data_IF_537745902731
#
_entry.id   IF_537745902731
#
_cell.length_a   1.000
_cell.length_b   1.000
_cell.length_c   1.000
_cell.angle_alpha   90.00
_cell.angle_beta   90.00
_cell.angle_gamma   90.00
#
_symmetry.space_group_name_H-M   'P 1'
#
loop_
_entity.id
_entity.type
_entity.pdbx_description
1 polymer ?
#
# COMPACT_ATOMS: atom_id res chain seq x y z
N UNK A 1 21.89 59.73 -40.53
CA UNK A 1 21.54 58.08 -39.77
C UNK A 1 21.45 57.84 -38.86
N UNK A 2 20.21 57.70 -37.38
CA UNK A 2 20.00 57.13 -36.42
C UNK A 2 19.88 55.71 -36.33
N UNK A 3 20.22 54.92 -36.40
CA UNK A 3 19.37 53.88 -36.43
C UNK A 3 19.30 53.44 -35.26
N UNK A 4 18.06 53.67 -34.60
CA UNK A 4 17.39 53.38 -32.95
C UNK A 4 17.07 51.26 -32.98
N UNK A 5 18.06 50.73 -32.38
CA UNK A 5 17.79 49.47 -32.30
C UNK A 5 16.59 49.28 -30.87
N UNK A 6 15.70 48.70 -31.33
CA UNK A 6 14.21 48.16 -30.57
C UNK A 6 14.69 47.36 -29.83
N UNK A 7 14.99 47.01 -28.39
CA UNK A 7 15.14 45.69 -27.68
C UNK A 7 13.77 44.91 -26.98
N UNK A 8 13.28 44.53 -28.17
CA UNK A 8 12.05 43.74 -27.59
C UNK A 8 12.19 42.79 -26.65
N UNK A 9 12.55 43.14 -24.94
CA UNK A 9 12.50 42.51 -23.92
C UNK A 9 11.02 41.46 -23.98
N UNK A 10 11.21 40.38 -24.42
CA UNK A 10 10.45 38.82 -23.91
C UNK A 10 10.35 38.71 -22.40
N UNK A 11 9.45 39.47 -21.62
CA UNK A 11 9.23 39.14 -20.45
C UNK A 11 8.74 37.66 -20.19
N UNK A 12 9.09 36.83 -20.52
CA UNK A 12 8.97 35.24 -19.75
C UNK A 12 8.26 35.42 -18.29
N UNK A 13 7.14 35.47 -18.49
CA UNK A 13 6.02 35.30 -17.32
C UNK A 13 6.00 33.80 -17.37
N UNK A 14 6.92 33.19 -16.42
CA UNK A 14 6.86 32.29 -15.58
C UNK A 14 5.37 32.57 -14.94
N UNK A 15 4.48 31.28 -15.95
CA UNK A 15 2.76 31.03 -14.93
C UNK A 15 3.96 30.06 -13.87
N UNK A 16 3.92 30.43 -12.56
CA UNK A 16 3.92 29.88 -11.24
C UNK A 16 2.38 29.14 -11.15
N UNK A 17 2.18 27.90 -11.56
CA UNK A 17 1.34 26.88 -11.31
C UNK A 17 0.75 27.23 -9.37
N UNK A 18 0.04 28.34 -9.64
CA UNK A 18 -0.15 28.80 -8.13
C UNK A 18 -1.38 27.25 -7.85
N UNK A 19 -0.74 26.48 -6.80
CA UNK A 19 -1.45 25.08 -6.34
C UNK A 19 -3.11 25.52 -6.47
N UNK A 20 -3.57 24.82 -7.20
CA UNK A 20 -5.14 25.04 -7.52
C UNK A 20 -6.26 24.91 -6.20
N UNK A 21 -5.18 23.64 -5.36
CA UNK A 21 -5.49 23.90 -4.08
C UNK A 21 -4.38 24.44 -2.66
N UNK A 22 -4.54 25.23 -2.37
CA UNK A 22 -3.53 25.41 -1.42
C UNK A 22 -3.81 24.60 -0.05
N UNK A 23 -2.22 23.56 0.08
CA UNK A 23 -2.39 23.02 1.05
C UNK A 23 -2.85 23.68 2.46
N UNK A 24 -3.56 23.22 2.82
CA UNK A 24 -3.77 24.04 4.34
C UNK A 24 -3.32 23.62 5.61
N UNK A 25 -2.78 24.20 6.96
CA UNK A 25 -2.34 23.36 8.29
C UNK A 25 -3.27 22.47 8.69
N UNK A 26 -4.02 22.15 8.25
CA UNK A 26 -4.90 21.72 9.12
C UNK A 26 -4.03 19.77 9.39
N UNK A 27 -4.60 19.27 10.34
CA UNK A 27 -3.64 17.95 11.19
C UNK A 27 -3.84 16.70 10.01
N UNK A 28 -4.99 16.57 9.30
CA UNK A 28 -5.33 15.61 7.95
C UNK A 28 -4.67 15.81 6.88
N UNK A 29 -4.67 17.43 6.76
CA UNK A 29 -3.64 17.88 5.50
C UNK A 29 -2.00 17.22 5.10
N UNK A 30 -2.06 17.64 4.29
CA UNK A 30 -0.46 16.75 3.82
C UNK A 30 0.02 16.70 2.42
N UNK A 31 0.55 15.75 2.42
CA UNK A 31 1.11 15.51 0.62
C UNK A 31 1.67 13.86 0.60
N UNK A 32 1.29 13.18 -0.34
CA UNK A 32 1.30 11.77 -0.98
C UNK A 32 2.57 11.64 -2.03
N UNK A 33 3.39 10.09 -1.77
CA UNK A 33 4.28 10.19 -2.68
C UNK A 33 3.83 8.58 -3.03
N UNK A 34 4.24 8.50 -4.43
CA UNK A 34 3.71 7.04 -4.77
C UNK A 34 5.19 5.92 -4.88
N UNK A 35 6.56 6.93 -5.14
CA UNK A 35 7.67 6.39 -4.44
C UNK A 35 8.82 6.78 -3.25
N UNK A 36 8.69 5.94 -2.07
CA UNK A 36 9.43 6.20 -1.08
C UNK A 36 9.94 5.07 -0.57
N UNK A 37 10.51 5.55 0.56
CA UNK A 37 11.02 4.41 1.88
C UNK A 37 9.81 2.82 2.20
N UNK A 38 8.90 3.59 2.12
CA UNK A 38 7.43 3.44 2.88
C UNK A 38 6.82 2.19 1.68
N UNK A 39 6.70 3.13 0.65
CA UNK A 39 6.06 1.97 -0.50
C UNK A 39 6.91 1.21 -0.82
N UNK A 40 8.04 0.69 -1.15
CA UNK A 40 8.94 0.14 -1.08
C UNK A 40 8.93 -1.04 0.07
N UNK A 41 8.64 -0.71 1.27
CA UNK A 41 8.55 -1.48 2.28
C UNK A 41 7.18 -2.83 2.16
N UNK A 42 6.26 -1.90 1.93
CA UNK A 42 5.00 -2.50 1.19
C UNK A 42 4.77 -3.42 0.39
N UNK A 43 5.60 -2.82 -1.02
CA UNK A 43 5.99 -3.82 -1.87
C UNK A 43 6.50 -5.08 -1.62
N UNK A 44 7.78 -4.94 -0.56
CA UNK A 44 8.30 -6.17 0.16
C UNK A 44 7.57 -6.96 0.69
N UNK A 45 6.65 -6.72 1.29
CA UNK A 45 5.46 -7.38 2.02
C UNK A 45 4.49 -8.40 0.93
N UNK A 46 3.79 -7.31 0.46
CA UNK A 46 3.43 -7.97 -0.95
C UNK A 46 3.61 -9.15 -1.36
N UNK A 47 5.16 -9.18 -1.73
CA UNK A 47 5.85 -9.86 -2.59
C UNK A 47 5.95 -10.76 -1.93
N UNK A 48 6.79 -10.71 -0.18
CA UNK A 48 6.72 -11.86 1.13
C UNK A 48 6.10 -12.86 0.70
N UNK A 49 4.44 -12.10 0.49
CA UNK A 49 3.33 -12.75 0.90
C UNK A 49 3.02 -13.81 -0.77
N UNK A 50 3.20 -13.52 -1.64
CA UNK A 50 3.14 -14.05 -3.17
C UNK A 50 3.91 -15.19 -3.05
N UNK A 51 4.95 -15.47 -2.86
CA UNK A 51 6.08 -15.79 -2.47
C UNK A 51 5.76 -16.89 -1.40
N UNK A 52 4.83 -17.02 -0.36
CA UNK A 52 5.13 -18.16 0.87
C UNK A 52 6.50 -17.60 1.65
N UNK A 53 6.89 -16.52 1.80
CA UNK A 53 7.91 -16.04 2.50
C UNK A 53 8.13 -15.00 3.15
N UNK A 54 6.75 -15.22 4.46
CA UNK A 54 6.36 -14.16 5.22
C UNK A 54 7.38 -13.67 6.17
N UNK A 55 8.59 -14.58 6.64
CA UNK A 55 9.57 -14.44 7.54
C UNK A 55 10.30 -12.92 7.28
N UNK A 56 10.58 -13.28 5.67
CA UNK A 56 11.13 -12.01 4.91
C UNK A 56 10.72 -10.72 4.77
N UNK A 57 9.71 -10.59 5.43
CA UNK A 57 9.28 -9.11 5.45
C UNK A 57 8.94 -8.88 7.27
N UNK A 58 9.17 -9.46 8.04
CA UNK A 58 8.70 -9.66 9.23
C UNK A 58 9.20 -8.39 10.01
N UNK A 59 10.64 -7.87 9.24
CA UNK A 59 11.61 -6.81 10.18
C UNK A 59 10.72 -5.41 9.69
N UNK A 60 10.10 -5.00 9.01
CA UNK A 60 8.92 -4.11 8.19
C UNK A 60 8.21 -3.55 9.75
N UNK A 61 7.61 -4.31 10.69
CA UNK A 61 6.89 -4.56 11.82
C UNK A 61 7.72 -4.19 12.85
N UNK A 62 7.52 -3.29 13.93
CA UNK A 62 7.60 -3.12 15.18
C UNK A 62 7.01 -4.48 15.84
N UNK A 63 7.80 -4.67 17.16
CA UNK A 63 7.38 -6.17 17.55
C UNK A 63 6.23 -6.13 18.66
N UNK A 64 5.73 -5.21 19.01
CA UNK A 64 3.83 -4.89 19.34
C UNK A 64 3.43 -4.47 18.25
N UNK A 65 3.65 -4.34 17.24
CA UNK A 65 2.72 -4.29 15.98
C UNK A 65 1.49 -4.77 16.13
N UNK A 66 0.52 -4.66 15.38
CA UNK A 66 -1.02 -4.88 15.54
C UNK A 66 -1.46 -4.85 13.92
N UNK A 67 -1.67 -5.93 13.12
CA UNK A 67 -2.27 -6.21 12.23
C UNK A 67 -4.14 -6.51 12.15
N UNK A 68 -4.72 -5.83 11.22
CA UNK A 68 -6.38 -5.95 11.06
C UNK A 68 -6.23 -6.49 9.86
N UNK A 69 -6.67 -7.78 10.11
CA UNK A 69 -7.27 -8.52 8.66
C UNK A 69 -9.55 -8.27 8.65
N UNK A 70 -9.69 -7.58 8.30
CA UNK A 70 -10.92 -6.79 8.34
C UNK A 70 -11.25 -6.79 9.94
N UNK A 71 -12.06 -7.62 10.87
CA UNK A 71 -12.35 -7.00 11.97
C UNK A 71 -11.44 -8.32 13.04
N UNK A 72 -10.50 -8.84 12.33
CA UNK A 72 -9.35 -9.63 13.07
C UNK A 72 -8.26 -8.88 13.64
N UNK A 73 -8.26 -8.94 14.62
CA UNK A 73 -6.71 -8.49 15.08
C UNK A 73 -5.67 -9.50 15.06
N UNK A 74 -4.80 -9.54 15.07
CA UNK A 74 -3.37 -10.63 14.77
C UNK A 74 -2.16 -9.46 15.03
N UNK A 75 -1.51 -10.23 16.11
CA UNK A 75 0.10 -9.99 16.61
C UNK A 75 1.06 -10.29 15.10
N UNK A 76 2.02 -9.74 15.09
CA UNK A 76 3.34 -10.26 13.72
C UNK A 76 3.24 -11.57 13.54
N UNK A 77 3.68 -12.32 14.22
CA UNK A 77 3.56 -13.88 14.74
C UNK A 77 2.09 -14.73 13.84
N UNK A 78 0.97 -14.30 14.83
CA UNK A 78 -0.19 -14.58 14.12
C UNK A 78 -0.32 -14.49 12.57
N UNK A 79 -0.10 -13.29 12.14
CA UNK A 79 -0.32 -12.67 11.02
C UNK A 79 0.81 -13.18 9.58
N UNK A 80 2.45 -14.15 10.29
CA UNK A 80 3.47 -14.59 9.82
C UNK A 80 2.49 -15.95 9.14
N UNK A 81 1.79 -16.50 10.70
CA UNK A 81 1.05 -17.91 10.65
C UNK A 81 0.08 -17.98 9.42
N UNK A 82 -0.87 -17.12 9.63
CA UNK A 82 -2.09 -16.83 9.05
C UNK A 82 -2.18 -16.63 7.84
N UNK A 83 -1.43 -15.52 7.08
CA UNK A 83 -0.93 -15.39 5.75
C UNK A 83 -0.33 -16.97 4.78
N UNK A 84 0.92 -17.42 5.50
CA UNK A 84 1.15 -18.32 4.86
C UNK A 84 0.28 -19.58 5.01
N UNK A 85 -1.02 -19.91 5.89
CA UNK A 85 -1.89 -21.04 5.77
C UNK A 85 -2.45 -21.14 4.29
N UNK A 86 -3.02 -19.49 3.84
CA UNK A 86 -3.43 -19.40 2.30
C UNK A 86 -2.70 -19.76 1.34
N UNK A 87 -1.78 -20.04 1.20
CA UNK A 87 -0.81 -21.00 0.39
C UNK A 87 -1.08 -22.88 0.64
N UNK A 88 -1.57 -22.80 2.09
CA UNK A 88 -2.22 -24.60 1.85
C UNK A 88 -3.38 -24.75 0.68
N UNK A 89 -4.24 -24.09 0.77
CA UNK A 89 -5.34 -23.80 0.17
C UNK A 89 -4.80 -23.25 -1.59
N UNK A 90 -4.36 -22.73 -2.04
CA UNK A 90 -4.16 -22.04 -3.16
C UNK A 90 -2.92 -22.12 -4.02
N UNK A 91 -2.68 -22.40 -5.06
CA UNK A 91 -1.57 -22.13 -5.71
C UNK A 91 -1.80 -20.95 -6.40
N UNK A 92 -0.46 -20.65 -7.42
CA UNK A 92 0.02 -19.27 -8.26
C UNK A 92 -0.90 -17.60 -7.28
N UNK A 93 -0.86 -17.78 -5.91
CA UNK A 93 -0.89 -16.79 -5.46
C UNK A 93 -0.27 -15.34 -6.01
N UNK A 94 -1.23 -14.48 -6.34
CA UNK A 94 -0.65 -13.05 -6.96
C UNK A 94 -1.35 -12.39 -6.70
N UNK A 95 -0.60 -10.96 -6.60
CA UNK A 95 -1.28 -9.58 -6.70
C UNK A 95 -0.90 -8.90 -8.69
N UNK A 96 -2.29 -8.01 -8.74
CA UNK A 96 -2.32 -7.08 -9.84
C UNK A 96 -2.73 -6.29 -9.41
N UNK A 97 -2.71 -4.87 -10.34
CA UNK A 97 -3.23 -3.96 -10.20
C UNK A 97 -2.65 -3.11 -9.15
N UNK A 98 -1.83 -3.48 -8.20
CA UNK A 98 -1.30 -2.85 -7.08
C UNK A 98 -0.37 -0.90 -7.56
N UNK A 99 -1.35 -0.54 -6.73
CA UNK A 99 -1.13 0.80 -6.42
C UNK A 99 -0.65 1.37 -4.69
N UNK A 100 0.64 1.84 -4.77
CA UNK A 100 0.90 1.78 -3.22
C UNK A 100 1.33 3.35 -3.43
N UNK A 101 0.83 4.25 -2.32
CA UNK A 101 1.12 5.75 -1.74
C UNK A 101 1.23 5.76 -0.84
N UNK A 102 2.47 6.80 -0.17
CA UNK A 102 2.53 7.48 1.53
C UNK A 102 1.81 8.10 1.40
N UNK A 103 1.36 8.69 2.75
CA UNK A 103 0.63 9.83 2.65
C UNK A 103 1.31 10.71 4.26
N UNK A 104 1.99 11.83 3.98
CA UNK A 104 2.45 11.92 5.12
C UNK A 104 1.59 13.76 5.88
N UNK A 105 1.28 13.27 6.69
CA UNK A 105 0.40 14.39 7.34
C UNK A 105 0.52 15.15 8.49
N UNK A 106 0.35 16.83 8.31
CA UNK A 106 0.41 17.64 9.64
C UNK A 106 1.30 17.25 10.31
N UNK A 107 0.25 16.40 11.06
CA UNK A 107 0.21 16.38 12.34
C UNK A 107 1.34 15.42 12.61
N UNK A 108 2.28 14.55 11.72
CA UNK A 108 3.13 13.92 11.72
C UNK A 108 2.97 12.44 11.71
N UNK A 109 2.04 12.26 11.10
CA UNK A 109 1.45 10.39 11.06
C UNK A 109 1.88 10.09 9.85
N UNK A 110 2.12 9.54 9.23
CA UNK A 110 2.34 8.54 8.20
C UNK A 110 2.31 7.43 7.80
N UNK A 111 1.39 7.53 6.47
CA UNK A 111 0.15 6.38 6.34
C UNK A 111 0.85 5.76 5.22
N UNK A 112 0.98 4.83 4.69
CA UNK A 112 0.98 4.01 3.38
C UNK A 112 0.03 2.77 3.31
N UNK A 113 -0.96 3.39 2.08
CA UNK A 113 -1.92 2.98 1.48
C UNK A 113 -1.66 1.99 0.03
N UNK A 114 -1.94 0.48 0.09
CA UNK A 114 -2.23 0.07 -1.11
C UNK A 114 -3.10 -0.85 -1.51
N UNK A 115 -3.80 -0.37 -2.53
CA UNK A 115 -5.04 -0.93 -3.63
C UNK A 115 -4.88 -2.05 -4.87
N UNK A 116 -5.03 -3.37 -4.66
CA UNK A 116 -4.37 -4.25 -5.42
C UNK A 116 -5.89 -5.13 -5.94
N UNK A 117 -5.96 -6.29 -6.56
CA UNK A 117 -6.72 -7.37 -7.04
C UNK A 117 -5.63 -8.45 -6.57
N UNK A 118 -6.16 -9.58 -4.85
CA UNK A 118 -5.89 -10.48 -5.47
C UNK A 118 -6.01 -11.65 -6.31
N UNK A 119 -5.24 -12.97 -6.40
CA UNK A 119 -5.53 -13.83 -6.91
C UNK A 119 -4.87 -14.94 -6.58
N UNK A 120 -5.81 -16.20 -6.44
CA UNK A 120 -5.03 -17.70 -6.31
C UNK A 120 -6.19 -18.39 -7.26
N UNK A 121 -5.21 -20.00 -7.46
CA UNK A 121 -6.18 -21.12 -7.58
C UNK A 121 -5.96 -21.99 -6.88
N UNK A 122 -7.46 -22.62 -6.82
CA UNK A 122 -7.96 -23.20 -5.19
C UNK A 122 -7.38 -24.84 -5.74
N UNK A 123 -6.54 -25.44 -4.79
CA UNK A 123 -6.02 -26.79 -5.42
C UNK A 123 -6.53 -27.58 -5.36
N UNK A 124 -7.53 -27.78 -4.64
CA UNK A 124 -9.11 -28.86 -4.72
C UNK A 124 -9.40 -29.39 -5.99
N UNK A 125 -10.13 -28.07 -6.53
CA UNK A 125 -10.53 -28.08 -8.33
C UNK A 125 -10.15 -27.05 -9.01
N UNK A 126 -8.96 -26.79 -9.20
CA UNK A 126 -8.32 -25.77 -9.83
C UNK A 126 -9.57 -24.58 -10.24
N UNK A 127 -9.95 -24.40 -9.46
CA UNK A 127 -10.67 -22.73 -9.58
C UNK A 127 -9.85 -21.86 -9.47
N UNK A 128 -10.13 -20.70 -10.76
CA UNK A 128 -9.27 -19.88 -10.20
C UNK A 128 -10.16 -18.58 -9.54
N UNK A 129 -10.07 -18.26 -8.31
CA UNK A 129 -10.42 -17.07 -7.28
C UNK A 129 -9.33 -15.59 -7.41
N UNK A 130 -10.57 -14.80 -7.69
CA UNK A 130 -9.73 -13.26 -7.90
C UNK A 130 -10.71 -12.06 -6.79
N UNK A 131 -10.32 -11.27 -6.01
CA UNK A 131 -10.55 -10.50 -5.09
C UNK A 131 -9.93 -9.29 -4.99
N UNK A 132 -10.64 -8.21 -5.09
CA UNK A 132 -10.22 -6.72 -4.34
C UNK A 132 -9.69 -6.37 -3.31
N UNK A 133 -8.75 -6.11 -3.01
CA UNK A 133 -7.99 -5.56 -1.51
C UNK A 133 -7.85 -4.05 -1.64
N UNK A 134 -7.34 -4.04 -0.36
CA UNK A 134 -7.19 -2.69 0.38
C UNK A 134 -6.45 -2.74 1.54
N UNK A 135 -5.37 -2.08 1.98
CA UNK A 135 -4.80 -2.02 2.96
C UNK A 135 -3.98 -0.67 3.36
N UNK A 136 -4.11 -0.59 4.57
CA UNK A 136 -3.04 0.73 5.28
C UNK A 136 -1.97 0.48 6.06
N UNK A 137 -0.78 0.88 6.17
CA UNK A 137 0.19 0.49 7.07
C UNK A 137 0.39 1.82 8.31
N UNK A 138 0.52 1.98 9.18
CA UNK A 138 0.72 3.45 10.01
C UNK A 138 2.29 3.38 10.30
N UNK A 139 3.05 3.88 10.32
CA UNK A 139 4.90 4.35 10.53
C UNK A 139 4.71 4.65 11.43
N UNK A 140 5.93 4.77 12.43
CA UNK A 140 6.97 4.95 13.41
C UNK A 140 8.15 5.00 13.56
N UNK A 141 9.01 5.46 13.43
CA UNK A 141 10.48 4.97 13.82
C UNK A 141 11.05 3.96 12.79
N UNK A 142 10.28 4.18 11.24
CA UNK A 142 10.83 2.98 10.34
C UNK A 142 10.08 2.13 10.16
N UNK A 143 9.35 1.72 11.34
CA UNK A 143 8.77 0.43 11.48
C UNK A 143 6.78 0.61 10.99
N UNK A 144 6.20 -0.30 10.67
CA UNK A 144 4.66 -0.50 10.64
C UNK A 144 4.39 -0.84 12.18
N UNK A 145 3.72 0.21 13.19
CA UNK A 145 2.87 0.06 14.33
C UNK A 145 1.58 -0.52 14.12
N UNK A 146 1.31 -0.36 13.65
CA UNK A 146 -0.21 -0.47 13.12
C UNK A 146 -0.34 -1.00 11.03
N UNK A 147 -1.62 -1.90 10.71
CA UNK A 147 -1.73 -2.51 9.74
C UNK A 147 -3.28 -2.70 9.66
N UNK A 148 -4.16 -2.69 8.59
CA UNK A 148 -5.04 -3.14 8.23
C UNK A 148 -5.80 -3.41 6.72
N UNK A 149 -5.89 -4.28 6.91
CA UNK A 149 -6.07 -5.24 5.42
C UNK A 149 -7.91 -5.50 5.30
N UNK A 150 -8.70 -4.97 4.37
CA UNK A 150 -9.50 -5.28 3.55
C UNK A 150 -10.19 -5.67 2.22
N UNK A 151 -10.76 -6.59 2.67
CA UNK A 151 -11.38 -7.76 1.78
C UNK A 151 -12.71 -8.52 2.30
N UNK A 152 -13.58 -8.73 0.58
CA UNK A 152 -14.72 -9.71 0.92
C UNK A 152 -14.22 -11.06 1.51
N UNK A 153 -13.93 -11.39 2.29
CA UNK A 153 -13.28 -13.24 2.81
C UNK A 153 -14.51 -13.90 2.14
N UNK A 154 -15.76 -13.69 1.36
CA UNK A 154 -17.12 -14.74 1.41
C UNK A 154 -16.62 -15.59 0.22
N UNK A 155 -16.09 -15.52 -0.87
CA UNK A 155 -15.80 -16.22 -1.81
C UNK A 155 -14.38 -17.17 -1.67
N UNK A 156 -13.61 -16.18 -0.92
CA UNK A 156 -12.58 -17.23 0.02
C UNK A 156 -12.75 -18.18 0.73
N UNK A 157 -13.08 -17.71 2.11
CA UNK A 157 -13.78 -18.68 3.36
C UNK A 157 -14.60 -19.76 1.94
N UNK A 158 -15.72 -19.65 1.39
CA UNK A 158 -16.88 -20.44 1.11
C UNK A 158 -15.62 -21.57 0.43
N UNK A 159 -14.75 -21.13 -0.56
CA UNK A 159 -13.67 -22.37 -1.35
C UNK A 159 -13.02 -23.20 -0.42
N UNK A 160 -12.60 -22.75 0.61
CA UNK A 160 -11.91 -23.69 1.49
C UNK A 160 -12.92 -24.40 2.51
N UNK A 161 -13.56 -24.00 2.84
CA UNK A 161 -14.65 -24.41 3.86
C UNK A 161 -15.32 -25.71 2.91
N UNK A 162 -15.19 -26.65 1.40
CA UNK A 162 -15.34 -26.98 0.52
C UNK A 162 -14.59 -28.25 0.99
N UNK A 163 -13.17 -28.42 1.78
CA UNK A 163 -12.31 -29.52 2.22
C UNK A 163 -12.53 -29.68 3.13
#
# INVERSE_FOLDING_TARGET
NIITLFIFGCLLTSCADKNKYPIDDQPMSGYMLDEDMYTAMVDKFMKAYADNDMESAKDIFSEDAVYYVNDVSLSVSELMTAFSEGHTYYNDIAHSDVYTATMYYNDGNIYTNVWYNWRGVLKSNGEALSLKGYAWFKWENGKAIEAYNAFDPTAYNAAIAIE
#
